data_IF_775131640200
#
_entry.id   IF_775131640200
#
_cell.length_a   1.000
_cell.length_b   1.000
_cell.length_c   1.000
_cell.angle_alpha   90.00
_cell.angle_beta   90.00
_cell.angle_gamma   90.00
#
_symmetry.space_group_name_H-M   'P 1'
#
loop_
_entity.id
_entity.type
_entity.pdbx_description
1 polymer ?
#
# COMPACT_ATOMS: atom_id res chain seq x y z
N UNK A 1 0.73 19.75 -21.04
CA UNK A 1 0.14 18.21 -20.24
C UNK A 1 -0.58 19.23 -19.46
N UNK A 2 -1.67 17.53 -19.02
CA UNK A 2 -2.86 18.09 -18.31
C UNK A 2 -2.83 17.07 -17.16
N UNK A 3 -3.57 18.02 -16.29
CA UNK A 3 -3.64 17.38 -14.68
C UNK A 3 -4.98 17.62 -14.41
N UNK A 4 -5.51 16.43 -13.62
CA UNK A 4 -6.86 16.53 -13.23
C UNK A 4 -6.47 16.31 -11.68
N UNK A 5 -7.70 17.16 -10.52
CA UNK A 5 -7.35 17.19 -9.45
C UNK A 5 -7.66 18.29 -9.35
N UNK A 6 -8.48 18.23 -7.92
CA UNK A 6 -8.56 19.79 -6.92
C UNK A 6 -7.81 19.31 -5.17
N UNK A 7 -7.09 18.64 -5.48
CA UNK A 7 -6.21 18.49 -3.87
C UNK A 7 -4.82 18.63 -3.49
N UNK A 8 -4.25 19.01 -2.77
CA UNK A 8 -2.59 18.98 -2.42
C UNK A 8 -1.92 18.24 -3.76
N UNK A 9 -2.29 17.07 -3.96
CA UNK A 9 -1.54 15.98 -4.61
C UNK A 9 -1.60 16.63 -5.99
N UNK A 10 -2.33 17.24 -6.69
CA UNK A 10 -2.61 17.36 -8.07
C UNK A 10 -1.89 19.11 -8.08
N UNK A 11 -1.98 19.62 -6.90
CA UNK A 11 -1.21 21.11 -6.90
C UNK A 11 -0.19 20.90 -6.81
N UNK A 12 0.54 20.19 -6.53
CA UNK A 12 1.87 19.68 -6.25
C UNK A 12 2.88 19.49 -7.52
N UNK A 13 2.32 18.09 -8.31
CA UNK A 13 2.45 18.01 -9.01
C UNK A 13 2.25 18.87 -10.31
N UNK A 14 1.15 19.73 -10.51
CA UNK A 14 1.39 20.22 -11.51
C UNK A 14 2.59 21.64 -11.43
N UNK A 15 2.99 22.06 -9.83
CA UNK A 15 3.87 22.82 -10.03
C UNK A 15 5.26 22.01 -10.46
N UNK A 16 5.96 20.89 -9.92
CA UNK A 16 6.75 20.08 -10.60
C UNK A 16 6.86 19.88 -11.57
N UNK A 17 6.04 19.64 -12.40
CA UNK A 17 5.51 19.51 -13.80
C UNK A 17 5.92 21.07 -14.98
N UNK A 18 5.18 21.66 -14.64
CA UNK A 18 5.34 23.14 -14.96
C UNK A 18 7.08 23.48 -15.03
N UNK A 19 7.97 23.11 -14.12
CA UNK A 19 9.71 23.39 -14.07
C UNK A 19 10.02 22.99 -15.33
N UNK A 20 9.40 21.54 -16.06
CA UNK A 20 10.17 21.31 -16.93
C UNK A 20 9.18 20.86 -18.45
N UNK A 21 7.77 21.77 -18.60
CA UNK A 21 6.94 21.55 -19.56
C UNK A 21 6.26 23.22 -19.99
N UNK A 22 5.96 23.44 -21.22
CA UNK A 22 5.72 24.70 -21.30
C UNK A 22 4.17 25.42 -20.43
N UNK A 23 3.40 24.40 -20.91
CA UNK A 23 2.12 24.25 -19.98
C UNK A 23 1.69 23.32 -19.88
N UNK A 24 0.96 23.68 -18.32
CA UNK A 24 0.51 22.59 -17.24
C UNK A 24 -1.30 23.19 -17.67
N UNK A 25 -2.03 22.19 -17.89
CA UNK A 25 -3.19 22.67 -17.82
C UNK A 25 -3.95 21.87 -16.21
N UNK A 26 -4.13 22.23 -15.49
CA UNK A 26 -5.31 22.20 -13.96
C UNK A 26 -6.38 22.04 -13.95
N UNK A 27 -7.09 20.85 -14.63
CA UNK A 27 -8.55 20.62 -14.72
C UNK A 27 -9.13 20.33 -13.11
N UNK A 28 -10.31 21.49 -12.75
CA UNK A 28 -10.44 21.08 -11.66
C UNK A 28 -12.39 21.02 -11.54
N UNK A 29 -12.53 19.79 -11.12
CA UNK A 29 -14.12 19.92 -11.26
C UNK A 29 -14.93 20.73 -10.73
N UNK A 30 -14.60 21.10 -9.34
CA UNK A 30 -14.91 22.47 -8.45
C UNK A 30 -14.69 23.65 -9.18
N UNK A 31 -15.40 24.66 -8.65
CA UNK A 31 -15.56 26.16 -8.67
C UNK A 31 -14.87 27.01 -8.14
N UNK A 32 -13.50 26.40 -7.37
CA UNK A 32 -12.13 26.93 -6.92
C UNK A 32 -11.59 25.96 -6.52
N UNK A 33 -9.94 26.47 -6.32
CA UNK A 33 -9.11 25.89 -5.89
C UNK A 33 -8.67 25.82 -4.54
N UNK A 34 -9.43 26.62 -3.63
CA UNK A 34 -9.00 26.45 -2.54
C UNK A 34 -9.84 25.28 -1.44
N UNK A 35 -10.72 24.90 -2.22
CA UNK A 35 -11.98 24.13 -1.70
C UNK A 35 -11.21 22.95 -1.17
N UNK A 36 -9.73 21.90 -1.94
CA UNK A 36 -9.62 21.04 -1.55
C UNK A 36 -8.01 20.85 -1.65
N UNK A 37 -7.16 22.26 -1.65
CA UNK A 37 -5.90 22.47 -1.37
C UNK A 37 -5.48 23.72 -0.56
N UNK A 38 -4.19 23.49 0.12
CA UNK A 38 -3.28 24.13 0.96
C UNK A 38 -3.65 26.05 0.01
N UNK A 39 -3.62 26.77 1.01
CA UNK A 39 -3.46 28.00 0.56
C UNK A 39 -1.87 28.28 -0.12
N UNK A 40 -1.09 27.91 0.74
CA UNK A 40 0.10 28.28 -0.28
C UNK A 40 0.56 27.46 -1.41
N UNK A 41 -0.12 26.22 -1.76
CA UNK A 41 -0.20 25.50 -2.87
C UNK A 41 -1.14 26.81 -3.94
N UNK A 42 -1.91 27.01 -3.78
CA UNK A 42 -3.09 28.50 -4.46
C UNK A 42 -2.36 29.11 -4.88
N UNK A 43 -1.69 29.59 -4.26
CA UNK A 43 -0.82 31.21 -3.74
C UNK A 43 0.41 31.07 -5.67
N UNK A 44 0.94 29.71 -5.16
CA UNK A 44 2.34 29.37 -6.00
C UNK A 44 1.63 28.88 -7.41
N UNK A 45 0.67 28.52 -7.44
CA UNK A 45 -0.18 27.91 -8.76
C UNK A 45 -1.04 29.61 -9.44
N UNK A 46 -1.81 30.20 -9.14
CA UNK A 46 -2.46 31.51 -9.83
C UNK A 46 -0.94 32.63 -9.95
N UNK A 47 0.43 32.24 -9.21
CA UNK A 47 1.40 33.18 -9.90
C UNK A 47 2.11 32.50 -11.05
N UNK A 48 2.27 31.04 -11.39
CA UNK A 48 2.80 30.30 -11.57
C UNK A 48 2.45 30.45 -13.33
N UNK A 49 3.35 31.38 -14.48
CA UNK A 49 2.73 31.69 -15.95
C UNK A 49 3.19 30.18 -16.94
N UNK A 50 3.39 29.01 -16.47
CA UNK A 50 2.87 28.04 -17.36
C UNK A 50 1.96 26.96 -16.63
N UNK A 51 1.46 27.79 -15.67
CA UNK A 51 0.16 27.06 -15.19
C UNK A 51 -1.28 27.10 -15.32
N UNK A 52 -2.16 27.04 -16.30
CA UNK A 52 -3.16 27.15 -17.05
C UNK A 52 -4.83 26.64 -15.95
N UNK A 53 -5.28 27.19 -15.11
CA UNK A 53 -6.45 26.97 -14.38
C UNK A 53 -7.62 26.53 -14.82
N UNK A 54 -8.24 25.41 -15.07
CA UNK A 54 -9.64 25.20 -15.47
C UNK A 54 -10.57 25.08 -14.41
N UNK A 55 -11.34 25.69 -13.71
CA UNK A 55 -12.19 25.31 -13.21
C UNK A 55 -13.73 25.16 -13.62
N UNK A 56 -14.75 24.47 -12.81
CA UNK A 56 -16.29 23.52 -13.44
C UNK A 56 -15.46 22.76 -14.55
N UNK A 57 -14.25 22.20 -14.68
CA UNK A 57 -13.86 21.57 -15.93
C UNK A 57 -14.18 20.02 -16.03
N UNK A 58 -14.17 19.36 -16.85
CA UNK A 58 -14.81 17.70 -16.88
C UNK A 58 -13.54 16.88 -18.15
N UNK A 59 -13.08 16.28 -17.86
CA UNK A 59 -12.70 15.41 -18.73
C UNK A 59 -13.44 14.56 -19.87
N UNK A 60 -14.19 14.47 -20.89
CA UNK A 60 -14.96 14.16 -21.75
C UNK A 60 -14.13 12.79 -22.44
N UNK A 61 -13.49 13.45 -22.98
CA UNK A 61 -12.95 12.20 -24.10
C UNK A 61 -11.30 12.45 -23.94
N UNK A 62 -10.54 11.27 -24.64
CA UNK A 62 -8.68 11.69 -24.99
C UNK A 62 -8.66 10.96 -26.20
N UNK A 63 -7.88 11.93 -26.81
CA UNK A 63 -7.51 11.60 -28.21
C UNK A 63 -6.14 11.24 -28.88
N UNK A 64 -6.01 10.29 -29.41
CA UNK A 64 -5.01 9.84 -29.76
C UNK A 64 -4.70 8.27 -30.60
N UNK A 65 -3.62 8.25 -30.92
CA UNK A 65 -3.34 6.66 -31.75
C UNK A 65 -2.79 5.74 -30.61
N UNK A 66 -1.08 5.31 -31.03
CA UNK A 66 -1.02 4.89 -29.93
C UNK A 66 0.38 5.40 -28.66
N UNK A 67 -0.20 6.85 -29.04
CA UNK A 67 0.20 8.33 -27.91
C UNK A 67 -0.82 8.82 -27.70
N UNK A 68 -1.09 10.13 -26.58
CA UNK A 68 -2.07 10.89 -26.68
C UNK A 68 -1.80 12.12 -27.02
N UNK A 69 -2.77 12.78 -27.90
CA UNK A 69 -2.42 13.79 -28.75
C UNK A 69 -2.77 15.07 -28.18
N UNK A 70 -4.24 14.76 -27.81
CA UNK A 70 -5.32 15.53 -27.02
C UNK A 70 -6.28 15.35 -26.22
N UNK A 71 -7.00 16.19 -24.91
CA UNK A 71 -7.75 15.97 -24.09
C UNK A 71 -9.31 16.71 -24.37
N UNK A 72 -10.16 16.26 -24.43
CA UNK A 72 -11.45 17.10 -25.01
C UNK A 72 -12.51 17.24 -23.28
N UNK A 73 -11.92 19.03 -23.04
CA UNK A 73 -12.84 18.80 -21.75
C UNK A 73 -14.14 19.76 -21.70
N UNK A 74 -15.16 19.46 -21.10
CA UNK A 74 -16.28 20.30 -20.91
C UNK A 74 -16.79 21.42 -19.55
N UNK A 75 -16.74 22.37 -19.49
CA UNK A 75 -17.32 23.02 -18.53
C UNK A 75 -18.55 22.82 -17.86
N UNK A 76 -18.71 22.35 -17.10
CA UNK A 76 -19.87 21.50 -16.62
C UNK A 76 -21.15 22.45 -16.34
N UNK A 77 -21.13 23.68 -16.23
CA UNK A 77 -22.36 24.31 -16.23
C UNK A 77 -22.82 24.83 -17.52
N UNK A 78 -21.41 25.27 -18.52
CA UNK A 78 -22.19 25.93 -19.97
C UNK A 78 -21.86 25.43 -21.06
N UNK A 79 -21.69 23.60 -20.46
CA UNK A 79 -21.87 22.59 -21.73
C UNK A 79 -20.41 22.81 -22.55
N UNK A 80 -19.94 23.93 -23.02
CA UNK A 80 -19.14 24.47 -23.69
C UNK A 80 -17.72 23.30 -24.01
N UNK A 81 -17.52 22.44 -24.56
CA UNK A 81 -16.39 21.35 -25.57
C UNK A 81 -15.18 22.69 -26.12
N UNK A 82 -13.98 21.99 -25.64
CA UNK A 82 -13.06 22.16 -26.29
C UNK A 82 -12.14 21.51 -26.18
N UNK A 83 -10.95 21.33 -26.92
CA UNK A 83 -9.98 20.02 -26.90
C UNK A 83 -8.22 20.97 -26.88
N UNK A 84 -7.85 20.50 -25.72
CA UNK A 84 -6.78 20.94 -25.15
C UNK A 84 -5.27 19.89 -25.79
N UNK A 85 -4.67 20.66 -26.30
CA UNK A 85 -3.13 20.02 -26.90
C UNK A 85 -2.20 19.96 -25.74
N UNK A 86 -2.03 18.06 -25.39
CA UNK A 86 -1.30 17.71 -24.12
C UNK A 86 -1.48 16.58 -24.71
N UNK A 87 0.02 15.89 -24.49
CA UNK A 87 0.63 14.84 -24.91
C UNK A 87 0.64 13.32 -23.62
N UNK A 88 0.75 14.41 -22.71
CA UNK A 88 0.44 13.79 -21.32
C UNK A 88 -1.25 14.11 -20.39
N UNK A 89 -1.75 12.83 -19.90
CA UNK A 89 -2.83 13.00 -18.69
C UNK A 89 -2.22 12.77 -17.15
N UNK A 90 -2.31 13.19 -16.41
CA UNK A 90 -1.69 12.97 -14.99
C UNK A 90 -3.25 13.10 -14.23
N UNK A 91 -3.70 12.19 -13.88
CA UNK A 91 -5.28 11.93 -12.95
C UNK A 91 -4.61 12.04 -11.40
N UNK A 92 -4.95 13.22 -10.75
CA UNK A 92 -5.32 12.91 -9.25
C UNK A 92 -6.35 13.47 -8.51
N UNK A 93 -7.53 12.28 -8.76
CA UNK A 93 -8.54 12.03 -7.95
C UNK A 93 -8.88 11.61 -6.89
N UNK A 94 -8.02 11.14 -6.31
CA UNK A 94 -8.00 10.00 -4.58
C UNK A 94 -7.86 9.04 -5.08
N UNK A 95 -8.00 7.65 -4.17
CA UNK A 95 -8.19 6.33 -4.46
C UNK A 95 -9.48 6.19 -3.98
N UNK A 96 -10.21 5.31 -4.16
CA UNK A 96 -10.89 4.30 -3.26
C UNK A 96 -10.18 2.31 -3.45
N UNK A 97 -10.40 2.42 -2.19
CA UNK A 97 -9.74 0.82 -1.97
C UNK A 97 -11.18 0.19 -2.29
N UNK A 98 -10.54 -1.32 -2.73
CA UNK A 98 -11.51 -2.63 -3.06
C UNK A 98 -11.89 -3.48 -1.77
N UNK A 99 -12.72 -2.28 -1.04
CA UNK A 99 -12.80 -2.94 0.24
C UNK A 99 -14.35 -2.99 0.30
N UNK A 100 -15.21 -2.87 -0.57
CA UNK A 100 -16.42 -2.96 -0.22
C UNK A 100 -17.16 -3.77 0.33
N UNK A 101 -16.80 -5.07 -0.40
CA UNK A 101 -16.98 -6.61 0.88
C UNK A 101 -16.58 -6.79 2.20
N UNK A 102 -16.03 -6.17 2.44
CA UNK A 102 -15.26 -6.18 3.81
C UNK A 102 -16.26 -4.97 4.93
N UNK A 103 -17.12 -4.25 4.86
CA UNK A 103 -17.38 -3.16 5.35
C UNK A 103 -18.50 -3.76 6.41
N UNK A 104 -18.67 -5.05 6.24
CA UNK A 104 -19.79 -5.92 7.62
C UNK A 104 -18.45 -6.68 8.56
N UNK A 105 -17.89 -6.78 7.98
CA UNK A 105 -16.63 -7.86 8.43
C UNK A 105 -15.67 -7.23 9.38
N UNK A 106 -15.10 -5.98 8.60
CA UNK A 106 -13.58 -5.06 9.38
C UNK A 106 -13.97 -3.69 9.10
N UNK A 107 -13.90 -2.86 10.60
CA UNK A 107 -13.67 -1.80 10.79
C UNK A 107 -13.36 -0.68 9.76
N UNK A 108 -14.01 -0.11 8.80
CA UNK A 108 -13.02 0.68 7.99
C UNK A 108 -13.49 2.56 8.15
N UNK A 109 -12.45 3.17 7.47
CA UNK A 109 -12.60 4.63 7.70
C UNK A 109 -14.01 5.17 6.82
N UNK A 110 -14.18 6.16 7.02
CA UNK A 110 -15.10 7.03 6.65
C UNK A 110 -14.96 7.16 4.91
N UNK A 111 -13.91 6.69 4.39
CA UNK A 111 -13.26 6.94 2.57
C UNK A 111 -13.19 5.55 2.59
N UNK A 112 -13.49 4.13 3.40
CA UNK A 112 -13.54 2.97 2.90
C UNK A 112 -12.40 2.18 3.31
N UNK A 113 -10.94 2.55 3.33
CA UNK A 113 -9.91 2.43 3.99
C UNK A 113 -10.18 1.27 5.29
N UNK A 114 -9.35 0.08 5.49
CA UNK A 114 -9.48 -0.77 6.43
C UNK A 114 -8.40 -0.37 7.79
N UNK A 115 -9.08 0.20 8.89
CA UNK A 115 -8.59 0.64 9.92
C UNK A 115 -7.57 -0.66 10.77
N UNK A 116 -6.63 -0.30 11.07
CA UNK A 116 -5.54 -0.99 12.06
C UNK A 116 -4.87 -0.59 13.34
N UNK A 117 -4.38 -1.82 13.67
CA UNK A 117 -3.50 -1.29 15.48
C UNK A 117 -4.92 -0.95 16.21
N UNK A 118 -4.44 0.28 16.79
CA UNK A 118 -5.01 0.78 17.94
C UNK A 118 -6.78 1.40 17.52
N UNK A 119 -6.41 2.00 15.82
CA UNK A 119 -7.78 2.48 15.57
C UNK A 119 -8.25 1.58 15.22
N UNK A 120 -8.06 0.16 14.63
CA UNK A 120 -8.87 -0.62 14.38
C UNK A 120 -9.30 -1.39 16.02
N UNK A 121 -8.26 -1.29 17.44
CA UNK A 121 -9.15 -1.63 18.34
C UNK A 121 -10.01 -1.17 18.58
N UNK A 122 -9.53 0.70 18.46
CA UNK A 122 -10.94 0.92 19.23
C UNK A 122 -12.42 1.37 18.58
N UNK A 123 -12.08 0.80 17.31
CA UNK A 123 -13.59 0.44 16.41
C UNK A 123 -14.18 -1.03 16.94
N UNK A 124 -13.06 -1.96 17.11
CA UNK A 124 -13.73 -3.17 17.28
C UNK A 124 -15.38 -2.90 17.93
N UNK A 125 -15.95 -4.56 17.59
CA UNK A 125 -17.14 -4.51 18.80
C UNK A 125 -16.60 -5.03 19.86
N UNK A 126 -17.27 -4.52 21.31
CA UNK A 126 -17.20 -4.67 22.06
C UNK A 126 -16.85 -6.32 22.73
N UNK A 127 -15.83 -6.75 23.61
CA UNK A 127 -15.51 -7.87 23.77
C UNK A 127 -14.44 -9.23 22.70
N UNK A 128 -14.52 -7.69 21.47
CA UNK A 128 -13.60 -8.68 20.49
C UNK A 128 -12.09 -8.60 21.11
N UNK A 129 -11.53 -7.84 21.47
CA UNK A 129 -9.80 -7.46 22.13
C UNK A 129 -10.39 -7.79 23.76
N UNK A 130 -11.08 -7.60 24.60
CA UNK A 130 -11.32 -8.18 25.84
C UNK A 130 -10.57 -9.70 26.11
N UNK A 131 -11.52 -10.29 24.98
CA UNK A 131 -10.91 -11.85 25.11
C UNK A 131 -9.79 -12.47 24.71
N UNK A 132 -9.07 -11.44 23.96
CA UNK A 132 -7.58 -11.71 23.57
C UNK A 132 -6.18 -11.65 25.04
N UNK A 133 -5.73 -12.79 25.05
CA UNK A 133 -4.70 -12.49 26.21
C UNK A 133 -3.56 -11.04 25.43
N UNK A 134 -3.23 -10.40 24.40
CA UNK A 134 -2.78 -9.32 24.16
C UNK A 134 -3.83 -8.14 23.20
N UNK A 135 -3.41 -6.93 23.27
CA UNK A 135 -3.86 -6.27 22.35
C UNK A 135 -3.30 -6.40 21.23
N UNK A 136 -4.07 -5.52 20.41
CA UNK A 136 -4.02 -5.21 18.57
C UNK A 136 -2.45 -5.32 17.66
N UNK A 137 -2.54 -6.38 17.37
CA UNK A 137 -1.09 -6.03 16.83
C UNK A 137 -0.91 -4.91 15.59
N UNK A 138 0.50 -4.10 15.48
CA UNK A 138 0.54 -3.78 14.14
C UNK A 138 -0.32 -3.68 12.95
N UNK A 139 -1.03 -3.24 11.97
CA UNK A 139 -1.43 -3.92 10.61
C UNK A 139 -2.42 -4.95 10.70
N UNK A 140 -2.96 -5.40 12.19
CA UNK A 140 -3.78 -5.82 12.64
C UNK A 140 -5.32 -5.46 12.64
N UNK A 141 -6.45 -5.94 11.59
CA UNK A 141 -7.29 -5.32 11.28
C UNK A 141 -8.29 -5.12 12.72
N UNK A 142 -9.75 -4.83 12.76
CA UNK A 142 -11.10 -4.97 13.95
C UNK A 142 -10.85 -6.38 14.25
N UNK A 143 -10.49 -7.48 13.76
CA UNK A 143 -10.83 -8.86 13.64
C UNK A 143 -9.54 -9.44 13.85
N UNK A 144 -9.73 -10.02 14.98
CA UNK A 144 -7.99 -10.85 15.39
C UNK A 144 -7.72 -11.80 14.51
N UNK A 145 -6.10 -11.67 14.40
CA UNK A 145 -5.44 -12.96 13.61
C UNK A 145 -5.74 -12.31 11.58
N UNK A 146 -6.34 -11.56 11.60
CA UNK A 146 -6.51 -10.85 9.97
C UNK A 146 -5.60 -9.48 9.91
N UNK A 147 -4.95 -9.15 8.96
CA UNK A 147 -4.22 -8.57 8.89
C UNK A 147 -3.73 -7.47 7.58
N UNK A 148 -3.99 -6.61 7.27
CA UNK A 148 -3.88 -5.51 6.20
C UNK A 148 -2.76 -4.61 5.82
N UNK A 149 -2.34 -4.60 4.82
CA UNK A 149 -0.92 -3.63 4.59
C UNK A 149 -1.06 -3.31 3.16
N UNK A 150 -0.41 -2.43 2.74
CA UNK A 150 -0.58 -1.26 1.88
C UNK A 150 -1.70 -0.52 1.59
N UNK A 151 -1.98 -0.10 0.49
CA UNK A 151 -3.21 1.21 0.37
C UNK A 151 -3.74 0.67 0.41
N UNK A 152 -4.76 -0.24 0.69
CA UNK A 152 -5.52 -0.89 1.59
C UNK A 152 -5.58 -0.42 2.89
N UNK A 153 -5.17 -0.01 3.74
CA UNK A 153 -4.98 0.31 4.93
C UNK A 153 -5.50 2.10 4.78
N UNK A 154 -6.10 2.92 6.14
CA UNK A 154 -5.66 4.06 6.25
C UNK A 154 -5.15 4.81 7.38
N UNK A 155 -4.34 5.31 6.77
CA UNK A 155 -3.27 5.95 6.69
C UNK A 155 -2.25 5.89 6.20
N UNK A 156 -2.24 4.56 5.32
CA UNK A 156 -0.64 3.72 4.46
C UNK A 156 -0.20 5.10 3.58
N UNK A 157 1.16 5.31 3.80
CA UNK A 157 1.80 6.07 2.75
C UNK A 157 1.80 6.33 1.16
N UNK A 158 0.96 5.05 1.09
CA UNK A 158 0.83 4.97 -0.77
C UNK A 158 1.78 4.99 -1.58
N UNK A 159 2.83 4.09 -0.99
CA UNK A 159 3.96 4.16 -1.71
C UNK A 159 4.51 2.26 -1.77
N UNK A 160 4.88 2.14 -2.87
CA UNK A 160 5.64 0.38 -3.26
C UNK A 160 5.92 -0.38 -2.27
N UNK A 161 7.32 0.76 -2.01
CA UNK A 161 8.42 0.31 -0.55
C UNK A 161 7.60 0.04 0.46
N UNK A 162 6.81 0.91 0.85
CA UNK A 162 6.14 0.83 2.63
C UNK A 162 5.24 -0.63 2.10
N UNK A 163 4.24 -0.59 1.06
CA UNK A 163 3.25 -1.60 0.83
C UNK A 163 3.95 -3.34 0.92
N UNK A 164 5.51 -3.08 0.91
CA UNK A 164 5.90 -3.99 0.32
C UNK A 164 6.31 -4.70 2.10
N UNK A 165 7.22 -3.15 3.05
CA UNK A 165 7.61 -3.42 4.31
C UNK A 165 6.21 -4.04 4.86
N UNK A 166 5.23 -2.85 4.56
CA UNK A 166 4.38 -3.86 5.56
C UNK A 166 3.39 -5.40 5.39
N UNK A 167 4.18 -5.48 4.27
CA UNK A 167 3.18 -6.95 3.77
C UNK A 167 4.33 -8.15 4.54
N UNK A 168 5.65 -7.72 4.54
CA UNK A 168 6.71 -8.96 5.39
C UNK A 168 6.00 -8.86 6.84
N UNK A 169 6.05 -7.29 7.56
CA UNK A 169 5.47 -7.20 8.76
C UNK A 169 4.52 -8.20 9.02
N UNK A 170 3.13 -7.82 8.32
CA UNK A 170 1.78 -8.72 8.30
C UNK A 170 2.40 -10.30 8.55
N UNK A 171 3.12 -11.12 7.74
CA UNK A 171 3.35 -12.18 7.38
C UNK A 171 4.32 -12.35 8.96
N UNK A 172 5.19 -11.31 9.72
CA UNK A 172 5.62 -11.55 10.60
C UNK A 172 4.43 -11.68 12.07
N UNK A 173 3.65 -11.23 11.95
CA UNK A 173 2.64 -10.83 12.49
C UNK A 173 1.67 -12.24 12.71
N UNK A 174 1.51 -12.32 11.37
CA UNK A 174 0.32 -13.86 11.51
C UNK A 174 1.22 -14.77 12.28
N UNK A 175 2.87 -14.80 12.34
CA UNK A 175 3.45 -15.98 13.18
C UNK A 175 3.32 -15.67 14.24
N UNK A 176 3.45 -14.52 14.90
CA UNK A 176 3.22 -14.08 16.35
C UNK A 176 1.42 -14.66 17.10
N UNK A 177 1.11 -14.30 16.26
CA UNK A 177 -0.88 -14.72 15.99
C UNK A 177 -0.90 -16.01 16.80
N UNK A 178 -0.18 -16.65 15.34
CA UNK A 178 -0.45 -18.64 15.76
C UNK A 178 0.29 -18.79 16.59
N UNK A 179 1.57 -18.49 16.83
CA UNK A 179 2.57 -18.70 17.91
C UNK A 179 1.77 -18.97 19.32
N UNK A 180 1.44 -17.83 20.17
CA UNK A 180 -0.15 -17.48 20.92
C UNK A 180 -0.84 -18.34 21.26
N UNK A 181 -1.72 -19.11 19.62
CA UNK A 181 -2.94 -19.29 19.63
C UNK A 181 -2.52 -20.75 20.30
N UNK A 182 -1.30 -21.27 20.07
CA UNK A 182 -0.76 -22.84 19.90
C UNK A 182 -0.60 -23.07 21.05
N UNK A 183 0.18 -21.96 22.23
CA UNK A 183 0.58 -22.05 23.49
C UNK A 183 -0.83 -22.23 24.34
N UNK A 184 -2.18 -22.36 24.05
CA UNK A 184 -3.13 -22.70 25.00
C UNK A 184 -4.13 -23.93 24.52
N UNK A 185 -3.27 -24.58 23.55
CA UNK A 185 -3.79 -25.51 23.14
C UNK A 185 -3.37 -26.70 23.98
N UNK A 186 -4.02 -27.58 24.91
CA UNK A 186 -3.59 -29.19 25.44
C UNK A 186 -2.55 -29.86 24.21
N UNK A 187 -1.14 -30.10 24.42
CA UNK A 187 -0.27 -30.76 23.44
C UNK A 187 -1.23 -32.52 23.86
N UNK A 188 -0.86 -32.71 22.40
CA UNK A 188 -1.51 -34.26 22.06
C UNK A 188 -0.50 -35.19 23.10
N UNK A 189 -1.19 -35.75 24.47
CA UNK A 189 -0.60 -36.27 25.45
C UNK A 189 0.69 -36.98 25.22
N UNK A 190 1.48 -36.96 26.19
CA UNK A 190 2.95 -37.70 26.65
C UNK A 190 2.04 -39.20 26.86
N UNK A 191 1.40 -40.08 26.46
CA UNK A 191 0.98 -41.17 26.50
C UNK A 191 1.17 -41.97 25.11
N UNK A 192 3.08 -42.62 25.46
CA UNK A 192 3.28 -43.49 24.55
C UNK A 192 3.93 -44.30 25.27
N UNK A 193 3.71 -45.44 25.96
CA UNK A 193 4.60 -46.36 27.00
C UNK A 193 6.35 -46.18 26.51
N UNK A 194 7.20 -45.86 26.67
CA UNK A 194 8.30 -46.43 26.61
C UNK A 194 8.53 -48.27 25.66
N UNK A 195 9.46 -47.87 24.69
CA UNK A 195 9.67 -49.55 24.01
C UNK A 195 10.36 -50.61 25.29
N UNK A 196 9.90 -51.70 26.06
CA UNK A 196 10.29 -52.51 26.43
C UNK A 196 11.94 -53.03 25.80
N UNK A 197 13.29 -52.81 26.70
CA UNK A 197 14.54 -53.16 26.00
C UNK A 197 14.46 -54.63 25.09
N UNK A 198 15.44 -54.68 25.11
CA UNK A 198 16.19 -55.86 23.78
C UNK A 198 17.23 -56.22 23.86
N UNK A 199 17.85 -56.77 24.76
CA UNK A 199 19.39 -57.14 24.63
C UNK A 199 20.72 -57.15 24.12
N UNK A 200 21.40 -57.27 24.75
CA UNK A 200 23.01 -57.20 23.95
C UNK A 200 23.10 -58.21 23.47
N UNK A 201 24.44 -58.04 22.13
CA UNK A 201 25.80 -58.55 22.27
C UNK A 201 25.75 -58.50 21.18
N UNK A 202 27.04 -58.87 20.38
CA UNK A 202 28.41 -58.16 20.58
C UNK A 202 28.49 -58.28 19.31
N UNK A 203 30.01 -57.28 18.90
CA UNK A 203 31.36 -56.89 18.54
C UNK A 203 31.75 -56.67 17.25
N UNK A 204 32.75 -55.73 17.08
CA UNK A 204 33.63 -55.33 15.75
C UNK A 204 34.06 -53.93 15.67
N UNK A 205 35.18 -53.73 16.41
CA UNK A 205 35.97 -52.18 16.66
C UNK A 205 36.88 -52.60 16.04
N UNK A 206 38.39 -51.66 14.93
CA UNK A 206 38.07 -50.54 14.86
C UNK A 206 38.61 -49.97 14.03
N UNK A 207 39.09 -48.89 13.76
CA UNK A 207 39.93 -47.81 13.17
C UNK A 207 39.55 -47.96 10.96
N UNK A 208 39.23 -46.93 10.33
CA UNK A 208 40.45 -46.43 9.36
C UNK A 208 40.31 -44.49 9.12
N UNK A 209 41.18 -44.07 9.47
CA UNK A 209 41.53 -42.88 9.20
C UNK A 209 41.77 -42.28 7.57
N UNK A 210 41.52 -41.63 7.40
CA UNK A 210 42.54 -40.51 6.39
C UNK A 210 41.34 -39.26 6.12
N UNK A 211 41.32 -38.30 6.16
CA UNK A 211 42.51 -37.28 5.38
C UNK A 211 41.93 -36.52 3.85
N UNK A 212 41.14 -35.84 3.34
CA UNK A 212 41.25 -34.58 2.95
C UNK A 212 40.66 -33.40 2.71
N UNK A 213 40.96 -32.38 2.65
CA UNK A 213 40.66 -30.94 2.59
C UNK A 213 41.10 -30.44 1.36
N UNK A 214 40.33 -29.90 0.31
CA UNK A 214 40.95 -28.64 -0.51
C UNK A 214 39.70 -28.02 -0.54
N UNK A 215 39.47 -26.23 -0.22
CA UNK A 215 38.67 -25.58 -1.05
C UNK A 215 39.09 -24.99 -2.48
N UNK A 216 37.50 -24.75 -3.45
CA UNK A 216 37.74 -24.16 -4.55
C UNK A 216 38.03 -22.43 -4.41
N UNK A 217 38.76 -21.90 -4.76
CA UNK A 217 39.38 -20.57 -4.68
C UNK A 217 38.33 -20.21 -6.07
N UNK A 218 37.42 -18.81 -5.06
CA UNK A 218 37.40 -17.29 -6.11
C UNK A 218 38.35 -16.95 -6.72
N UNK A 219 38.23 -16.25 -7.70
CA UNK A 219 38.76 -15.41 -8.94
C UNK A 219 37.76 -14.75 -9.66
N UNK A 220 37.03 -13.54 -9.41
CA UNK A 220 38.34 -12.24 -9.66
C UNK A 220 38.03 -11.94 -11.03
N UNK A 221 37.17 -10.91 -11.16
CA UNK A 221 37.05 -10.85 -12.77
C UNK A 221 35.89 -9.30 -12.69
N UNK A 222 36.47 -7.90 -13.10
CA UNK A 222 35.85 -6.70 -13.14
C UNK A 222 35.84 -6.62 -14.88
N UNK A 223 35.13 -5.72 -14.96
CA UNK A 223 34.85 -5.36 -16.77
C UNK A 223 33.92 -5.17 -17.00
N UNK A 224 33.73 -3.39 -17.61
CA UNK A 224 32.80 -2.62 -17.60
C UNK A 224 31.29 -2.76 -17.29
#
# INVERSE_FOLDING_TARGET
VAVVGGGNSAGQASLFLAERVPRVHLLIRGASLGAGMSRYLVDQIERHPRVNVALDTEVREVRGDDTLRSVVVEHIRTKERRALDACSLFVFIGAKPCTDWLSDVLALDDEGFVLTGAEAEARAAPGVWESQSRGCLRLETSLPGVFAAGDVRSGSVKRVASAAGEGAMAVHHVHDHLGHTTAGLPGPGDDLPAPSGRSAAPGGDPHASATDAHPLHMTGGEGR
#
